data_IF_259028719442
#
_entry.id   IF_259028719442
#
_cell.length_a   1.000
_cell.length_b   1.000
_cell.length_c   1.000
_cell.angle_alpha   90.00
_cell.angle_beta   90.00
_cell.angle_gamma   90.00
#
_symmetry.space_group_name_H-M   'P 1'
#
loop_
_entity.id
_entity.type
_entity.pdbx_description
1 polymer ?
#
# COMPACT_ATOMS: atom_id res chain seq x y z
N UNK A 1 -13.14 -16.14 -27.22
CA UNK A 1 -12.58 -14.82 -27.57
C UNK A 1 -11.15 -15.45 -27.81
N UNK A 2 -10.42 -15.33 -29.54
CA UNK A 2 -9.57 -15.31 -29.42
C UNK A 2 -8.12 -14.43 -29.05
N UNK A 3 -6.89 -15.19 -28.82
CA UNK A 3 -6.04 -15.04 -28.42
C UNK A 3 -5.75 -13.41 -28.05
N UNK A 4 -5.83 -12.28 -27.15
CA UNK A 4 -5.33 -11.23 -27.55
C UNK A 4 -4.54 -10.66 -28.50
N UNK A 5 -4.21 -9.94 -29.36
CA UNK A 5 -3.73 -9.87 -30.35
C UNK A 5 -2.67 -9.18 -29.68
N UNK A 6 -1.46 -9.55 -29.39
CA UNK A 6 -0.24 -8.87 -28.64
C UNK A 6 1.04 -9.65 -28.40
N UNK A 7 2.43 -9.40 -28.39
CA UNK A 7 3.23 -10.08 -27.61
C UNK A 7 3.04 -10.09 -26.22
N UNK A 8 2.44 -11.17 -25.61
CA UNK A 8 2.17 -11.41 -24.34
C UNK A 8 2.99 -10.95 -23.19
N UNK A 9 2.80 -10.05 -22.61
CA UNK A 9 3.15 -8.87 -20.87
C UNK A 9 3.44 -10.06 -20.29
N UNK A 10 4.60 -10.48 -20.07
CA UNK A 10 5.39 -11.42 -18.94
C UNK A 10 5.82 -10.65 -17.57
N UNK A 11 6.26 -9.13 -17.83
CA UNK A 11 6.87 -8.67 -16.82
C UNK A 11 5.55 -7.48 -16.39
N UNK A 12 5.02 -8.15 -15.17
CA UNK A 12 4.02 -7.30 -14.89
C UNK A 12 4.26 -6.36 -13.66
N UNK A 13 3.48 -5.34 -13.60
CA UNK A 13 3.88 -4.27 -12.17
C UNK A 13 3.04 -4.42 -11.11
N UNK A 14 3.09 -4.77 -9.70
CA UNK A 14 2.13 -4.21 -9.01
C UNK A 14 2.10 -3.22 -8.33
N UNK A 15 3.30 -2.59 -8.71
CA UNK A 15 3.07 -0.53 -8.13
C UNK A 15 3.21 -0.46 -9.41
N UNK A 16 2.21 0.32 -9.53
CA UNK A 16 2.04 1.09 -11.05
C UNK A 16 3.28 1.95 -11.57
N UNK A 17 3.75 1.78 -13.22
CA UNK A 17 4.77 2.74 -13.36
C UNK A 17 4.40 3.98 -13.55
N UNK A 18 2.60 4.46 -13.32
CA UNK A 18 2.86 5.84 -13.57
C UNK A 18 3.09 6.71 -11.71
N UNK A 19 2.40 5.85 -10.65
CA UNK A 19 3.04 6.19 -9.73
C UNK A 19 4.45 6.30 -9.41
N UNK A 20 5.23 5.14 -9.80
CA UNK A 20 6.65 5.86 -9.68
C UNK A 20 7.24 6.63 -10.47
N UNK A 21 6.90 7.39 -11.76
CA UNK A 21 7.58 8.31 -12.54
C UNK A 21 7.54 9.65 -11.41
N UNK A 22 6.29 9.59 -10.47
CA UNK A 22 6.51 10.78 -9.54
C UNK A 22 7.82 11.23 -8.41
N UNK A 23 8.65 9.74 -8.71
CA UNK A 23 9.81 9.87 -7.85
C UNK A 23 11.22 9.30 -8.40
N UNK A 24 11.09 9.76 -10.01
CA UNK A 24 11.85 9.90 -10.82
C UNK A 24 12.43 11.47 -10.86
N UNK A 25 14.08 10.79 -10.83
CA UNK A 25 14.35 12.36 -11.58
C UNK A 25 14.21 13.33 -12.72
N UNK A 26 15.23 14.07 -12.99
CA UNK A 26 14.72 14.91 -14.36
C UNK A 26 15.08 13.84 -15.58
N UNK A 27 16.36 12.91 -15.11
CA UNK A 27 16.74 12.06 -16.50
C UNK A 27 15.28 11.04 -16.57
N UNK A 28 14.78 10.65 -15.95
CA UNK A 28 13.78 9.36 -15.78
C UNK A 28 14.17 8.43 -15.21
N UNK A 29 15.58 8.64 -14.60
CA UNK A 29 15.99 7.61 -13.06
C UNK A 29 15.41 7.46 -11.86
N UNK A 30 15.16 6.61 -11.05
CA UNK A 30 15.36 6.19 -9.99
C UNK A 30 16.01 5.98 -9.01
N UNK A 31 16.04 6.19 -7.98
CA UNK A 31 17.15 6.19 -6.96
C UNK A 31 16.54 5.02 -5.94
N UNK A 32 17.14 3.85 -6.01
CA UNK A 32 16.86 2.78 -5.00
C UNK A 32 17.78 1.88 -4.33
N UNK A 33 16.91 1.17 -3.14
CA UNK A 33 17.85 0.22 -2.21
C UNK A 33 17.01 -0.94 -2.18
N UNK A 34 17.65 -2.49 -2.57
CA UNK A 34 17.52 -3.09 -2.53
C UNK A 34 17.92 -3.54 -0.84
N UNK A 35 16.63 -4.37 0.03
CA UNK A 35 16.90 -4.59 0.81
C UNK A 35 17.49 -6.28 0.65
N UNK A 36 17.11 -7.09 0.38
CA UNK A 36 17.59 -8.65 0.58
C UNK A 36 19.20 -8.25 -0.80
N UNK A 37 19.63 -7.61 -1.44
CA UNK A 37 20.99 -6.90 -1.91
C UNK A 37 21.94 -6.07 -0.73
N UNK A 38 21.51 -5.61 0.13
CA UNK A 38 21.68 -4.38 1.00
C UNK A 38 22.82 -3.03 0.23
N UNK A 39 21.91 -2.97 -1.32
CA UNK A 39 22.87 -2.24 -1.84
C UNK A 39 21.97 -1.04 -2.77
N UNK A 40 22.39 0.00 -2.65
CA UNK A 40 21.92 1.11 -3.56
C UNK A 40 22.35 0.73 -5.34
N UNK A 41 21.26 1.37 -5.94
CA UNK A 41 21.66 0.85 -7.06
C UNK A 41 20.35 2.26 -8.05
N UNK A 42 20.81 2.66 -9.40
CA UNK A 42 20.03 3.32 -10.04
C UNK A 42 18.89 2.84 -10.90
N UNK A 43 17.76 2.91 -11.34
CA UNK A 43 17.37 2.49 -12.65
C UNK A 43 16.18 3.26 -13.11
N UNK A 44 15.62 2.42 -14.30
CA UNK A 44 13.77 2.81 -14.59
C UNK A 44 12.86 2.49 -13.96
N UNK A 45 11.88 3.17 -14.18
CA UNK A 45 10.44 2.46 -13.53
C UNK A 45 10.14 1.12 -13.72
N UNK A 46 10.46 0.86 -14.61
CA UNK A 46 9.75 -0.97 -15.86
C UNK A 46 10.85 -1.78 -15.03
N UNK A 47 12.03 -1.96 -14.11
CA UNK A 47 12.65 -2.83 -13.49
C UNK A 47 12.19 -2.70 -12.53
N UNK A 48 11.51 -1.68 -11.24
CA UNK A 48 11.06 -2.35 -10.27
C UNK A 48 9.58 -2.35 -10.15
N UNK A 49 9.45 -3.36 -8.86
CA UNK A 49 8.33 -3.45 -8.51
C UNK A 49 7.30 -4.61 -9.30
N UNK A 50 7.94 -5.17 -10.29
CA UNK A 50 7.67 -6.63 -11.18
C UNK A 50 8.01 -7.52 -11.22
N UNK A 51 7.39 -8.61 -11.41
CA UNK A 51 7.60 -10.28 -11.20
C UNK A 51 7.15 -10.48 -13.08
N UNK A 52 7.34 -11.84 -13.36
CA UNK A 52 6.94 -12.63 -14.25
C UNK A 52 6.28 -13.47 -14.10
N UNK A 53 4.83 -13.23 -14.52
CA UNK A 53 3.62 -13.43 -15.02
C UNK A 53 3.08 -13.48 -13.74
N UNK A 54 2.91 -12.85 -13.38
CA UNK A 54 2.28 -12.25 -12.03
C UNK A 54 0.98 -13.15 -11.55
N UNK A 55 0.17 -12.27 -12.71
CA UNK A 55 -1.52 -12.26 -12.84
C UNK A 55 -1.56 -13.57 -13.57
N UNK A 56 -0.72 -13.88 -14.12
CA UNK A 56 -0.97 -15.35 -15.03
C UNK A 56 -1.72 -16.65 -14.36
N UNK A 57 -2.58 -17.18 -14.87
CA UNK A 57 -3.44 -18.39 -14.38
C UNK A 57 -2.64 -19.66 -15.34
N UNK A 58 -2.06 -20.69 -14.59
CA UNK A 58 -1.34 -21.88 -15.37
C UNK A 58 -2.64 -23.06 -15.85
N UNK A 59 -2.57 -23.77 -16.83
CA UNK A 59 -3.87 -24.59 -17.12
C UNK A 59 -2.90 -25.96 -15.91
N UNK A 60 -4.37 -26.36 -15.33
CA UNK A 60 -3.69 -28.08 -14.43
C UNK A 60 -3.32 -28.50 -14.89
N UNK A 61 -3.28 -28.91 -16.57
CA UNK A 61 -2.51 -30.08 -16.86
C UNK A 61 -1.06 -29.22 -17.79
N UNK A 62 -0.83 -27.99 -17.36
CA UNK A 62 0.33 -27.72 -17.84
C UNK A 62 1.55 -28.46 -17.62
N UNK A 63 1.93 -28.99 -18.90
CA UNK A 63 4.19 -29.34 -19.14
C UNK A 63 4.55 -28.45 -19.87
N UNK A 64 5.45 -28.16 -18.54
CA UNK A 64 6.94 -27.20 -19.59
C UNK A 64 6.49 -25.86 -19.90
N UNK A 65 7.45 -25.34 -20.68
CA UNK A 65 7.26 -23.39 -21.07
C UNK A 65 6.60 -23.24 -22.17
N UNK A 66 5.41 -24.34 -22.28
CA UNK A 66 5.02 -23.65 -23.72
C UNK A 66 3.99 -22.41 -23.96
N UNK A 67 3.81 -22.32 -25.28
CA UNK A 67 3.39 -21.19 -25.35
C UNK A 67 1.79 -21.19 -25.02
N UNK A 68 0.91 -21.58 -24.97
CA UNK A 68 -0.15 -22.17 -24.31
C UNK A 68 -0.43 -22.48 -23.16
N UNK A 69 0.68 -22.33 -21.83
CA UNK A 69 0.58 -22.99 -20.61
C UNK A 69 -0.34 -22.05 -19.63
N UNK A 70 -0.47 -20.66 -20.59
CA UNK A 70 -1.62 -19.91 -19.29
C UNK A 70 -3.06 -19.81 -19.98
N UNK A 71 -3.92 -19.85 -18.90
CA UNK A 71 -5.28 -19.80 -19.07
C UNK A 71 -5.29 -18.22 -19.12
N UNK A 72 -6.05 -17.96 -20.14
CA UNK A 72 -6.81 -16.40 -20.45
C UNK A 72 -5.80 -15.34 -20.46
N UNK A 73 -4.59 -15.52 -20.88
CA UNK A 73 -3.31 -14.72 -21.38
C UNK A 73 -3.66 -13.54 -20.85
N UNK A 74 -2.98 -12.96 -20.11
CA UNK A 74 -2.79 -11.21 -19.71
C UNK A 74 -3.94 -10.79 -19.25
N UNK A 75 -5.60 -11.65 -19.59
CA UNK A 75 -6.92 -10.62 -18.48
C UNK A 75 -6.76 -9.62 -17.85
N UNK A 76 -6.07 -10.16 -16.85
CA UNK A 76 -6.15 -9.12 -15.79
C UNK A 76 -4.92 -8.18 -15.67
N UNK A 77 -3.75 -8.12 -16.94
CA UNK A 77 -2.65 -6.82 -16.83
C UNK A 77 -3.69 -6.27 -17.90
N UNK A 78 -4.33 -6.84 -18.54
CA UNK A 78 -4.93 -5.39 -19.50
C UNK A 78 -6.32 -5.07 -18.93
N UNK A 79 -6.71 -5.55 -17.67
CA UNK A 79 -7.90 -5.05 -16.98
C UNK A 79 -7.03 -3.66 -16.35
N UNK A 80 -6.12 -4.23 -15.58
CA UNK A 80 -5.26 -3.28 -14.87
C UNK A 80 -4.39 -1.93 -15.46
N UNK A 81 -4.45 -2.99 -16.81
CA UNK A 81 -3.87 -1.36 -18.08
C UNK A 81 -5.06 -0.60 -17.88
N UNK A 82 -5.92 -0.98 -18.05
CA UNK A 82 -7.49 0.11 -18.33
C UNK A 82 -7.99 1.03 -16.98
N UNK A 83 -7.70 0.07 -15.85
CA UNK A 83 -7.45 0.59 -14.62
C UNK A 83 -6.62 1.86 -14.44
N UNK A 84 -5.26 1.82 -14.49
CA UNK A 84 -4.42 2.56 -14.26
C UNK A 84 -4.36 3.99 -15.64
N UNK A 85 -5.34 3.45 -16.53
CA UNK A 85 -5.32 4.38 -17.68
C UNK A 85 -6.78 5.59 -17.42
N UNK A 86 -7.36 5.01 -15.83
CA UNK A 86 -8.69 6.12 -15.75
C UNK A 86 -7.88 6.73 -14.70
N UNK A 87 -6.55 6.49 -13.84
CA UNK A 87 -6.72 6.49 -13.36
C UNK A 87 -5.49 8.04 -12.43
N UNK A 88 -4.53 7.28 -13.39
CA UNK A 88 -3.21 8.10 -13.90
C UNK A 88 -3.34 9.88 -14.00
N UNK A 89 -4.42 10.16 -15.28
CA UNK A 89 -4.70 11.33 -15.08
C UNK A 89 -5.59 12.25 -14.36
N UNK A 90 -6.09 11.56 -13.30
CA UNK A 90 -6.90 11.96 -11.98
C UNK A 90 -5.65 12.58 -11.15
N UNK A 91 -4.43 11.55 -10.69
CA UNK A 91 -3.60 11.40 -10.01
C UNK A 91 -2.87 12.68 -10.27
N UNK A 92 -2.35 12.70 -11.69
CA UNK A 92 -1.37 13.83 -11.94
C UNK A 92 -1.90 15.06 -12.00
N UNK A 93 -3.42 15.07 -12.26
CA UNK A 93 -4.09 16.74 -12.07
C UNK A 93 -4.16 17.22 -10.49
N UNK A 94 -4.42 15.73 -9.59
CA UNK A 94 -4.39 16.28 -8.15
C UNK A 94 -3.70 16.63 -7.42
N UNK A 95 -2.08 16.10 -7.86
CA UNK A 95 -0.23 16.25 -7.68
C UNK A 95 -0.33 18.16 -8.26
N UNK A 96 -0.65 18.33 -9.67
CA UNK A 96 -0.03 19.31 -10.29
C UNK A 96 -1.13 20.73 -9.68
N UNK A 97 -2.38 20.37 -8.99
CA UNK A 97 -3.21 21.43 -8.11
C UNK A 97 -2.67 21.79 -6.52
N UNK A 98 -1.80 20.60 -6.60
CA UNK A 98 -0.82 20.97 -4.84
C UNK A 98 -0.11 22.32 -5.06
N UNK A 99 0.89 22.08 -6.64
CA UNK A 99 1.90 23.15 -6.65
C UNK A 99 0.98 24.88 -6.51
N UNK A 100 0.08 24.34 -6.87
CA UNK A 100 -0.60 26.09 -7.09
C UNK A 100 -1.40 26.72 -5.37
N UNK A 101 -0.91 25.76 -4.25
CA UNK A 101 -1.64 26.50 -3.48
C UNK A 101 -3.14 26.37 -3.05
N UNK A 102 -4.01 25.73 -4.06
CA UNK A 102 -5.45 26.13 -4.41
C UNK A 102 -5.82 24.54 -3.51
N UNK A 103 -6.25 24.78 -2.17
CA UNK A 103 -7.25 23.93 -1.22
C UNK A 103 -8.58 24.12 -1.56
N UNK A 104 -8.67 23.01 -1.81
CA UNK A 104 -10.60 22.34 -1.97
C UNK A 104 -11.23 22.94 -2.58
N UNK A 105 -10.87 23.21 -3.93
CA UNK A 105 -11.90 23.22 -4.70
C UNK A 105 -12.40 21.74 -6.04
N UNK A 106 -13.46 22.09 -6.63
CA UNK A 106 -13.29 21.06 -7.77
C UNK A 106 -12.52 20.17 -8.26
N UNK A 107 -12.65 19.06 -7.82
CA UNK A 107 -12.23 17.14 -8.26
C UNK A 107 -11.00 17.76 -7.22
N UNK A 108 -11.03 17.59 -6.11
CA UNK A 108 -10.13 17.60 -4.79
C UNK A 108 -10.49 16.05 -4.14
N UNK A 109 -12.17 16.02 -4.54
CA UNK A 109 -12.96 14.68 -4.44
C UNK A 109 -12.50 13.43 -5.11
N UNK A 110 -12.33 14.00 -6.29
CA UNK A 110 -11.92 12.93 -7.38
C UNK A 110 -10.58 12.24 -7.57
N UNK A 111 -9.71 13.79 -6.98
CA UNK A 111 -8.27 13.42 -6.81
C UNK A 111 -8.17 12.25 -5.17
N UNK A 112 -8.47 12.65 -4.39
CA UNK A 112 -8.42 11.50 -2.67
C UNK A 112 -9.64 10.16 -3.38
N UNK A 113 -10.30 10.15 -4.13
CA UNK A 113 -11.00 8.89 -4.78
C UNK A 113 -9.79 8.11 -5.54
N UNK A 114 -9.06 8.58 -6.30
CA UNK A 114 -8.05 8.19 -7.33
C UNK A 114 -6.58 7.62 -6.46
N UNK A 115 -6.58 8.29 -4.86
CA UNK A 115 -5.58 7.97 -4.14
C UNK A 115 -6.04 7.06 -3.56
N UNK A 116 -7.31 6.50 -2.97
CA UNK A 116 -7.94 5.78 -2.35
C UNK A 116 -7.82 4.06 -3.23
N UNK A 117 -8.39 4.37 -4.38
CA UNK A 117 -8.47 3.32 -5.80
C UNK A 117 -7.10 2.69 -5.78
N UNK A 118 -5.90 3.55 -5.95
CA UNK A 118 -4.69 3.31 -6.34
C UNK A 118 -4.34 2.51 -5.02
N UNK A 119 -4.37 3.12 -3.56
CA UNK A 119 -3.78 2.45 -2.28
C UNK A 119 -4.50 0.91 -2.33
N UNK A 120 -6.00 1.03 -2.33
CA UNK A 120 -6.51 -0.68 -2.28
C UNK A 120 -6.09 -1.52 -3.46
N UNK A 121 -5.97 -1.11 -4.72
CA UNK A 121 -5.30 -1.62 -5.81
C UNK A 121 -3.63 -1.97 -5.51
N UNK A 122 -3.11 -1.24 -5.12
CA UNK A 122 -1.66 -1.92 -4.51
C UNK A 122 -1.42 -3.20 -3.48
N UNK A 123 -2.46 -2.96 -2.08
CA UNK A 123 -2.29 -3.95 -1.10
C UNK A 123 -2.84 -5.19 -2.36
N UNK A 124 -4.04 -5.51 -2.86
CA UNK A 124 -4.60 -6.66 -3.02
C UNK A 124 -3.63 -7.09 -4.02
N UNK A 125 -2.83 -6.39 -4.83
CA UNK A 125 -2.38 -6.90 -6.62
C UNK A 125 -0.70 -7.03 -5.76
N UNK A 126 -0.73 -6.99 -3.88
CA UNK A 126 1.09 -7.14 -3.77
C UNK A 126 1.45 -8.60 -4.16
N UNK A 127 2.54 -9.20 -4.50
CA UNK A 127 2.73 -10.63 -4.90
C UNK A 127 2.92 -11.45 -3.63
N UNK A 128 2.36 -11.11 -2.17
CA UNK A 128 2.51 -11.89 -1.24
C UNK A 128 0.59 -12.63 -1.14
N UNK A 129 -0.21 -11.37 -1.23
CA UNK A 129 -1.50 -11.44 -1.21
C UNK A 129 -1.98 -12.32 -2.83
N UNK A 130 -1.60 -12.35 -3.86
CA UNK A 130 -1.82 -12.67 -4.82
C UNK A 130 -1.36 -14.42 -4.67
N UNK A 131 -0.11 -14.51 -4.03
CA UNK A 131 0.35 -15.99 -4.29
C UNK A 131 -0.67 -16.84 -2.96
N UNK A 132 -1.64 -16.15 -2.05
CA UNK A 132 -2.03 -16.78 -1.08
C UNK A 132 -3.70 -17.38 -1.50
N UNK A 133 -3.94 -15.93 -2.52
CA UNK A 133 -5.28 -16.33 -2.93
C UNK A 133 -5.01 -16.72 -4.15
N UNK A 134 -3.70 -17.38 -4.62
CA UNK A 134 -4.17 -18.69 -5.86
C UNK A 134 -3.41 -19.79 -5.44
N UNK A 135 -3.17 -20.30 -3.94
CA UNK A 135 -2.89 -21.21 -3.56
C UNK A 135 -4.52 -21.46 -2.94
N UNK A 136 -5.16 -20.46 -2.06
CA UNK A 136 -6.34 -21.08 -1.47
C UNK A 136 -7.34 -21.04 -2.86
N UNK A 137 -8.13 -20.30 -3.84
CA UNK A 137 -8.50 -20.56 -5.01
C UNK A 137 -8.36 -21.97 -5.58
N UNK A 138 -7.10 -22.57 -5.54
CA UNK A 138 -7.07 -23.50 -6.05
C UNK A 138 -7.06 -25.42 -5.19
N UNK A 139 -6.96 -24.99 -3.97
CA UNK A 139 -7.00 -25.37 -2.44
C UNK A 139 -8.84 -26.03 -2.49
N UNK A 140 -9.49 -24.97 -2.64
CA UNK A 140 -11.05 -24.78 -2.73
C UNK A 140 -11.54 -25.09 -3.96
N UNK A 141 -11.09 -25.29 -5.33
CA UNK A 141 -11.93 -24.95 -6.68
C UNK A 141 -12.87 -26.31 -6.38
N UNK A 142 -12.50 -27.15 -6.11
CA UNK A 142 -13.60 -28.67 -6.29
C UNK A 142 -14.83 -27.98 -5.46
N UNK A 143 -14.87 -27.37 -4.05
CA UNK A 143 -16.05 -27.17 -3.58
C UNK A 143 -16.56 -26.09 -3.99
N UNK A 144 -15.72 -25.31 -3.92
CA UNK A 144 -16.70 -24.24 -4.61
C UNK A 144 -17.29 -24.22 -6.01
N UNK A 145 -17.02 -24.95 -7.00
CA UNK A 145 -17.51 -25.47 -7.99
C UNK A 145 -18.81 -26.46 -7.86
N UNK A 146 -18.93 -26.93 -6.64
CA UNK A 146 -19.71 -28.31 -6.07
C UNK A 146 -20.88 -27.40 -6.02
N UNK A 147 -20.96 -25.95 -5.10
CA UNK A 147 -21.75 -24.95 -4.34
C UNK A 147 -21.92 -23.67 -5.24
N UNK A 148 -21.30 -23.77 -6.33
CA UNK A 148 -22.05 -22.69 -7.43
C UNK A 148 -22.75 -23.29 -8.53
N UNK A 149 -23.84 -22.63 -8.05
CA UNK A 149 -25.45 -22.79 -8.94
C UNK A 149 -25.03 -21.42 -10.55
N UNK A 150 -24.35 -22.76 -11.88
CA UNK A 150 -23.94 -21.67 -12.95
C UNK A 150 -25.63 -21.51 -13.32
N UNK A 151 -26.16 -20.78 -14.10
CA UNK A 151 -26.78 -20.15 -15.00
C UNK A 151 -26.64 -21.17 -16.08
N UNK A 152 -27.68 -21.85 -17.09
CA UNK A 152 -27.26 -21.86 -18.49
C UNK A 152 -27.04 -21.23 -19.83
N UNK A 153 -26.95 -19.64 -19.25
CA UNK A 153 -26.38 -18.74 -19.69
C UNK A 153 -24.81 -18.46 -19.61
N UNK A 154 -24.39 -18.95 -18.01
CA UNK A 154 -23.57 -19.16 -17.88
C UNK A 154 -22.22 -20.27 -18.26
N UNK A 155 -23.11 -21.06 -18.32
CA UNK A 155 -22.58 -22.61 -18.64
C UNK A 155 -22.31 -22.61 -20.26
N UNK A 156 -23.14 -21.74 -21.03
CA UNK A 156 -23.56 -21.26 -22.82
C UNK A 156 -21.72 -20.30 -22.55
N UNK A 157 -21.10 -19.51 -21.89
CA UNK A 157 -20.64 -18.47 -21.97
C UNK A 157 -18.79 -19.22 -21.79
N UNK A 158 -18.91 -20.43 -20.94
CA UNK A 158 -17.70 -21.04 -20.70
C UNK A 158 -17.76 -22.01 -21.55
N UNK A 159 -18.79 -22.34 -22.12
CA UNK A 159 -18.10 -23.45 -23.35
C UNK A 159 -17.82 -22.73 -24.47
N UNK A 160 -18.36 -21.52 -25.20
CA UNK A 160 -17.96 -21.27 -26.25
C UNK A 160 -16.83 -20.00 -25.35
N UNK A 161 -16.27 -19.97 -24.41
CA UNK A 161 -14.60 -19.75 -24.12
C UNK A 161 -13.94 -20.70 -24.24
N UNK A 162 -14.13 -22.33 -24.66
CA UNK A 162 -13.46 -23.00 -24.32
C UNK A 162 -13.23 -23.21 -22.59
N UNK A 163 -13.33 -22.32 -21.93
CA UNK A 163 -13.29 -22.33 -20.36
C UNK A 163 -13.17 -23.16 -19.29
N UNK A 164 -14.64 -24.31 -19.43
CA UNK A 164 -15.09 -25.10 -18.69
C UNK A 164 -14.10 -26.26 -18.69
N UNK A 165 -12.75 -26.60 -19.48
CA UNK A 165 -12.50 -27.69 -19.47
C UNK A 165 -11.41 -27.95 -18.47
N UNK A 166 -10.86 -26.42 -17.48
CA UNK A 166 -10.24 -26.04 -16.56
C UNK A 166 -11.17 -25.45 -15.33
N UNK A 167 -11.82 -26.36 -14.81
CA UNK A 167 -12.14 -26.26 -13.59
C UNK A 167 -11.53 -25.33 -12.23
N UNK A 168 -10.03 -25.95 -12.46
CA UNK A 168 -9.04 -25.16 -11.06
C UNK A 168 -8.61 -23.94 -11.66
N UNK A 169 -8.26 -23.78 -13.01
CA UNK A 169 -7.93 -22.62 -13.39
C UNK A 169 -8.58 -21.37 -13.92
N UNK A 170 -10.29 -22.11 -14.03
CA UNK A 170 -11.61 -21.23 -14.19
C UNK A 170 -11.27 -20.12 -12.64
N UNK A 171 -11.59 -21.21 -11.69
CA UNK A 171 -11.85 -20.75 -10.01
C UNK A 171 -10.49 -19.94 -9.91
N UNK A 172 -9.29 -20.19 -10.16
CA UNK A 172 -8.26 -19.04 -9.46
C UNK A 172 -7.97 -17.88 -10.45
N UNK A 173 -8.96 -18.07 -11.82
CA UNK A 173 -8.39 -16.60 -12.46
C UNK A 173 -10.41 -15.91 -11.94
N UNK A 174 -11.02 -17.08 -11.67
CA UNK A 174 -12.81 -15.75 -11.00
C UNK A 174 -11.99 -15.32 -9.76
N UNK A 175 -11.63 -16.14 -9.31
CA UNK A 175 -11.35 -15.53 -7.35
C UNK A 175 -10.22 -13.96 -8.08
N UNK A 176 -9.12 -14.34 -8.27
CA UNK A 176 -8.24 -12.74 -8.71
C UNK A 176 -9.49 -11.88 -9.19
N UNK A 177 -9.96 -12.14 -10.14
CA UNK A 177 -10.56 -11.23 -10.94
C UNK A 177 -11.44 -10.26 -10.10
N UNK A 178 -11.93 -11.24 -9.49
CA UNK A 178 -13.17 -10.89 -8.17
C UNK A 178 -12.53 -9.90 -7.21
N UNK A 179 -11.38 -10.27 -6.94
CA UNK A 179 -10.99 -9.64 -5.48
C UNK A 179 -10.50 -8.53 -6.31
N UNK A 180 -10.04 -8.20 -7.55
CA UNK A 180 -9.44 -6.90 -8.46
C UNK A 180 -10.11 -5.97 -8.53
N UNK A 181 -11.21 -6.63 -9.00
CA UNK A 181 -12.27 -5.68 -10.44
C UNK A 181 -13.70 -5.90 -9.86
N UNK A 182 -14.22 -6.57 -8.93
CA UNK A 182 -15.31 -6.68 -8.47
C UNK A 182 -16.23 -5.52 -8.09
N UNK A 183 -17.50 -5.27 -8.86
CA UNK A 183 -18.00 -3.82 -8.32
C UNK A 183 -18.67 -4.40 -7.13
N UNK A 184 -18.39 -5.57 -6.10
CA UNK A 184 -19.47 -5.87 -5.07
C UNK A 184 -18.32 -5.53 -3.59
N UNK A 185 -18.92 -4.72 -2.77
CA UNK A 185 -18.94 -4.02 -1.45
C UNK A 185 -18.38 -5.01 -0.29
N UNK A 186 -18.34 -6.10 -0.59
CA UNK A 186 -17.35 -7.33 0.52
C UNK A 186 -16.41 -7.78 -0.51
N UNK A 187 -16.04 -7.38 -1.55
CA UNK A 187 -14.54 -7.36 -1.87
C UNK A 187 -13.11 -6.84 -0.88
N UNK A 188 -12.38 -7.51 -1.14
CA UNK A 188 -11.32 -6.53 -0.44
C UNK A 188 -10.57 -4.84 -1.08
N UNK A 189 -10.88 -5.52 -2.31
CA UNK A 189 -9.98 -4.12 -3.04
C UNK A 189 -11.42 -2.71 -2.50
N UNK A 190 -13.20 -2.91 -2.86
CA UNK A 190 -13.90 -1.92 -2.34
C UNK A 190 -13.54 -1.66 -0.78
N UNK A 191 -13.67 -3.16 -0.06
CA UNK A 191 -13.85 -2.62 1.09
C UNK A 191 -12.65 -1.79 2.00
N UNK A 192 -11.43 -1.59 1.47
CA UNK A 192 -10.08 -0.97 1.93
C UNK A 192 -10.26 0.79 0.80
N UNK A 193 -10.77 0.38 -0.46
CA UNK A 193 -11.22 1.78 -0.71
C UNK A 193 -12.14 2.17 0.13
N UNK A 194 -13.36 1.90 0.59
CA UNK A 194 -14.07 2.36 1.30
C UNK A 194 -13.51 2.92 2.17
N UNK A 195 -12.90 2.32 3.22
CA UNK A 195 -12.18 2.46 4.48
C UNK A 195 -11.52 3.81 3.84
N UNK A 196 -10.13 3.91 3.50
CA UNK A 196 -9.49 5.31 3.15
C UNK A 196 -10.24 5.77 2.72
N UNK A 197 -11.10 5.95 1.70
CA UNK A 197 -12.47 7.21 1.63
C UNK A 197 -12.94 7.62 2.98
N UNK A 198 -13.44 6.82 4.19
CA UNK A 198 -14.31 7.41 5.14
C UNK A 198 -13.51 8.46 5.90
N UNK A 199 -11.71 8.24 5.69
CA UNK A 199 -11.12 8.58 6.66
C UNK A 199 -10.91 10.13 6.32
N UNK A 200 -10.61 10.86 7.43
CA UNK A 200 -10.48 12.07 7.40
C UNK A 200 -8.63 12.23 6.11
N UNK A 201 -8.33 13.05 4.93
CA UNK A 201 -6.95 12.95 4.07
C UNK A 201 -6.70 14.59 4.57
N UNK A 202 -4.97 14.32 5.02
CA UNK A 202 -4.47 15.52 4.64
C UNK A 202 -3.25 15.15 3.63
N UNK A 203 -2.77 16.27 3.46
CA UNK A 203 -1.47 16.54 2.39
C UNK A 203 -0.13 16.74 2.99
N UNK A 204 0.69 15.77 2.63
CA UNK A 204 1.75 16.59 3.74
C UNK A 204 2.87 17.28 1.95
N UNK A 205 3.50 18.50 1.98
CA UNK A 205 4.23 18.89 1.28
C UNK A 205 5.63 18.81 1.87
N UNK A 206 6.91 17.96 1.42
CA UNK A 206 8.03 18.26 1.46
C UNK A 206 8.74 20.12 1.32
N UNK A 207 9.81 20.40 2.55
CA UNK A 207 10.80 21.32 1.79
C UNK A 207 11.59 21.27 0.93
N UNK A 208 11.50 22.34 0.12
CA UNK A 208 12.65 22.28 -1.21
C UNK A 208 13.96 21.49 -0.42
N UNK A 209 15.00 20.75 -1.38
CA UNK A 209 15.84 20.29 -0.70
C UNK A 209 15.64 18.78 -0.20
N UNK A 210 14.35 18.58 0.29
CA UNK A 210 14.48 17.53 0.96
C UNK A 210 12.91 16.76 0.08
N UNK A 211 12.95 15.56 0.13
CA UNK A 211 12.07 14.70 -0.81
C UNK A 211 11.79 13.31 0.25
N UNK A 212 10.02 13.02 -0.10
CA UNK A 212 9.54 11.84 0.48
C UNK A 212 10.13 10.78 -0.50
N UNK A 213 9.93 9.51 0.69
CA UNK A 213 10.91 8.10 0.10
C UNK A 213 9.68 7.36 -0.23
N UNK A 214 9.50 6.27 -1.16
CA UNK A 214 8.52 5.38 -1.13
C UNK A 214 9.28 3.84 -1.58
N UNK A 215 8.11 2.78 -1.48
CA UNK A 215 8.89 1.38 -1.45
C UNK A 215 7.81 0.45 -2.17
N UNK A 216 8.52 -0.75 -2.47
CA UNK A 216 7.71 -1.46 -3.05
C UNK A 216 6.35 -2.07 -2.59
N UNK A 217 6.16 -1.56 -1.04
CA UNK A 217 4.87 -1.54 -0.54
C UNK A 217 4.58 -0.08 0.32
N UNK A 218 4.00 0.83 -0.95
CA UNK A 218 4.38 2.25 -0.38
C UNK A 218 3.31 2.88 0.93
N UNK A 219 3.24 2.09 1.69
CA UNK A 219 1.95 2.82 2.37
C UNK A 219 2.65 2.27 4.18
N UNK A 220 2.37 2.89 5.16
CA UNK A 220 2.19 2.47 6.75
C UNK A 220 1.07 2.72 6.84
N UNK A 221 0.26 1.92 7.58
CA UNK A 221 -0.65 1.56 8.04
C UNK A 221 -1.22 0.87 9.52
N UNK A 222 -1.54 1.99 10.61
CA UNK A 222 -1.82 1.30 11.88
C UNK A 222 -3.46 1.40 11.97
N UNK A 223 -3.73 0.02 12.97
CA UNK A 223 -5.44 -0.76 12.69
C UNK A 223 -5.55 -1.24 14.27
N UNK A 224 -6.77 -1.23 14.22
CA UNK A 224 -7.38 -2.27 15.45
C UNK A 224 -6.15 -4.17 15.35
N UNK A 225 -6.54 -4.56 16.49
CA UNK A 225 -5.94 -5.96 16.37
C UNK A 225 -7.29 -7.06 16.20
N UNK A 226 -7.78 -6.85 14.93
CA UNK A 226 -9.16 -7.44 14.85
C UNK A 226 -8.85 -7.73 12.72
N UNK A 227 -9.96 -8.95 12.84
CA UNK A 227 -9.91 -9.20 11.11
C UNK A 227 -10.59 -8.08 10.17
N UNK A 228 -10.20 -6.62 10.76
CA UNK A 228 -11.14 -5.82 9.93
C UNK A 228 -10.43 -4.93 8.86
N UNK A 229 -11.02 -4.61 7.75
CA UNK A 229 -10.22 -3.80 6.71
C UNK A 229 -9.96 -2.25 7.25
N UNK A 230 -10.58 -1.97 8.43
CA UNK A 230 -10.45 -0.77 9.22
C UNK A 230 -8.89 -0.28 9.68
N UNK A 231 -8.70 1.06 9.90
CA UNK A 231 -7.18 1.64 10.39
C UNK A 231 -7.20 2.51 10.96
N UNK A 232 -6.90 2.86 12.06
CA UNK A 232 -6.60 4.25 12.56
C UNK A 232 -6.01 5.47 11.75
N UNK A 233 -4.70 5.28 11.41
CA UNK A 233 -4.36 5.88 10.37
C UNK A 233 -3.40 5.00 9.51
N UNK A 234 -3.02 5.70 8.43
CA UNK A 234 -2.61 5.63 7.03
C UNK A 234 -1.67 6.44 6.66
N UNK A 235 -0.37 6.31 5.91
CA UNK A 235 0.69 6.96 5.28
C UNK A 235 0.97 6.56 4.15
N UNK A 236 0.79 7.45 2.90
CA UNK A 236 1.21 7.30 1.24
C UNK A 236 2.04 8.25 0.39
N UNK A 237 3.19 7.84 0.77
CA UNK A 237 3.84 8.84 -0.60
C UNK A 237 3.16 9.01 -1.87
N UNK A 238 3.30 10.05 -2.13
CA UNK A 238 2.33 10.64 -3.62
C UNK A 238 3.26 10.69 -4.29
N UNK A 239 4.32 11.49 -4.18
CA UNK A 239 5.61 11.79 -4.66
C UNK A 239 6.73 11.97 -3.87
N UNK A 240 7.94 12.26 -4.46
CA UNK A 240 8.97 12.86 -3.68
C UNK A 240 8.63 14.11 -3.16
N UNK A 241 7.43 15.18 -3.52
CA UNK A 241 7.71 16.44 -2.73
C UNK A 241 5.86 16.03 -1.87
N UNK A 242 4.76 15.56 -1.77
CA UNK A 242 3.92 15.58 -1.53
C UNK A 242 4.02 14.00 -1.23
N UNK A 243 3.00 13.78 -0.06
CA UNK A 243 2.43 12.44 0.77
C UNK A 243 0.93 12.36 1.38
N UNK A 244 0.57 11.49 1.32
CA UNK A 244 -1.21 11.61 1.88
C UNK A 244 -0.99 11.26 3.42
N UNK A 245 -1.98 11.41 4.59
CA UNK A 245 -2.09 10.60 5.36
C UNK A 245 -3.98 10.37 5.80
N UNK A 246 -4.09 9.48 5.96
CA UNK A 246 -5.20 8.90 6.15
C UNK A 246 -5.31 8.48 7.62
N UNK A 247 -6.76 9.12 8.71
CA UNK A 247 -6.76 9.31 9.81
C UNK A 247 -8.60 8.93 10.30
N UNK A 248 -8.42 8.69 11.36
CA UNK A 248 -9.83 9.09 11.68
C UNK A 248 -10.47 9.86 12.35
N UNK A 249 -9.18 10.88 13.07
CA UNK A 249 -9.31 12.33 13.08
C UNK A 249 -8.48 12.92 12.63
N UNK A 250 -8.63 14.49 12.02
CA UNK A 250 -8.05 15.09 11.77
C UNK A 250 -6.68 15.56 12.38
N UNK A 251 -5.41 14.97 12.45
CA UNK A 251 -4.23 14.79 12.73
C UNK A 251 -3.57 16.56 11.99
N UNK A 252 -3.69 16.53 10.96
CA UNK A 252 -3.14 17.69 10.30
C UNK A 252 -4.37 18.41 10.01
N UNK A 253 -4.00 19.82 9.12
CA UNK A 253 -4.61 20.27 8.10
C UNK A 253 -5.08 19.68 6.89
N UNK A 254 -6.19 20.11 6.04
CA UNK A 254 -6.24 19.44 4.74
C UNK A 254 -4.85 19.61 4.03
N UNK A 255 -3.94 20.43 4.34
CA UNK A 255 -2.56 20.90 3.49
C UNK A 255 -1.86 21.09 4.70
N UNK A 256 -0.17 20.69 4.60
CA UNK A 256 0.40 20.62 5.82
C UNK A 256 1.98 20.92 5.16
N UNK A 257 2.87 21.88 5.60
CA UNK A 257 4.09 21.87 5.26
C UNK A 257 5.08 21.38 6.18
N UNK A 258 5.91 20.32 5.98
CA UNK A 258 7.01 19.73 6.26
C UNK A 258 8.27 21.09 6.31
N UNK A 259 9.02 20.80 7.88
CA UNK A 259 10.39 20.82 7.77
C UNK A 259 10.86 19.53 7.36
N UNK A 260 12.40 19.72 7.43
CA UNK A 260 13.37 18.51 7.30
C UNK A 260 13.54 17.51 7.83
N UNK A 261 13.03 17.89 9.12
CA UNK A 261 13.31 16.85 10.61
C UNK A 261 12.04 15.63 10.11
N UNK A 262 10.82 16.51 9.70
CA UNK A 262 9.25 16.22 9.59
C UNK A 262 9.36 14.74 8.51
N UNK A 263 10.24 15.29 7.08
CA UNK A 263 10.17 14.29 6.30
C UNK A 263 11.36 13.65 6.61
N UNK A 264 12.20 13.58 7.42
CA UNK A 264 12.81 12.34 7.55
C UNK A 264 12.40 11.18 8.28
N UNK A 265 11.36 11.84 9.43
CA UNK A 265 10.48 11.16 10.23
C UNK A 265 9.52 10.13 9.33
N UNK A 266 9.17 10.77 8.71
CA UNK A 266 7.65 10.16 7.81
C UNK A 266 8.84 9.03 6.85
N UNK A 267 9.99 9.65 6.35
CA UNK A 267 10.04 8.75 5.48
C UNK A 267 10.77 6.72 6.77
N UNK A 268 11.22 7.65 7.42
CA UNK A 268 11.75 6.66 8.84
C UNK A 268 10.32 5.74 8.94
N UNK A 269 9.60 5.86 9.54
CA UNK A 269 7.97 5.59 9.94
C UNK A 269 7.62 4.54 8.53
N UNK A 270 7.94 4.68 7.21
CA UNK A 270 7.88 3.99 6.30
C UNK A 270 8.30 2.39 6.29
N UNK A 271 9.39 2.74 6.46
CA UNK A 271 10.35 1.72 6.16
C UNK A 271 10.45 1.12 8.00
N UNK A 272 10.08 1.56 8.90
CA UNK A 272 10.48 0.62 10.07
C UNK A 272 8.79 -0.07 9.98
N UNK A 273 7.97 0.26 9.38
CA UNK A 273 6.60 -0.31 9.87
C UNK A 273 6.05 -1.34 8.86
N UNK A 274 6.75 -1.70 7.66
CA UNK A 274 6.60 -2.18 6.43
C UNK A 274 7.62 -3.17 6.16
N UNK A 275 6.97 -4.30 6.82
CA UNK A 275 8.00 -5.89 6.75
C UNK A 275 8.15 -6.02 5.37
N UNK A 276 6.81 -5.43 4.22
CA UNK A 276 6.98 -6.59 3.65
C UNK A 276 7.05 -5.52 1.93
N UNK A 277 8.08 -4.67 2.18
CA UNK A 277 8.95 -3.92 1.25
C UNK A 277 10.19 -4.54 0.76
N UNK A 278 10.51 -4.54 -0.34
CA UNK A 278 12.09 -5.29 -0.40
C UNK A 278 12.70 -4.25 -1.24
N UNK A 279 12.51 -3.18 -1.85
CA UNK A 279 13.02 -2.04 -2.67
C UNK A 279 12.43 -0.74 -2.13
N UNK A 280 12.91 -0.13 -1.32
CA UNK A 280 12.82 1.52 -1.65
C UNK A 280 13.62 2.65 -2.23
N UNK A 281 12.96 3.64 -2.88
CA UNK A 281 12.60 4.54 -3.87
C UNK A 281 13.19 5.96 -3.31
N UNK A 282 13.44 6.70 -4.42
CA UNK A 282 12.80 8.25 -4.14
C UNK A 282 13.82 8.92 -5.14
N UNK A 283 13.63 10.37 -5.45
CA UNK A 283 14.14 10.95 -6.61
C UNK A 283 15.57 11.18 -6.25
N UNK A 284 16.30 11.09 -5.32
CA UNK A 284 17.65 11.32 -5.40
C UNK A 284 18.06 10.57 -4.30
N UNK A 285 19.38 10.34 -4.00
CA UNK A 285 20.31 9.49 -2.91
C UNK A 285 19.81 9.79 -1.74
N UNK A 286 20.28 11.60 -1.73
CA UNK A 286 20.45 11.97 -0.03
C UNK A 286 19.16 11.33 0.62
N UNK A 287 18.07 11.61 0.40
CA UNK A 287 16.80 11.30 1.09
C UNK A 287 16.76 9.57 1.44
N UNK A 288 16.97 9.23 0.85
CA UNK A 288 17.08 7.35 0.39
C UNK A 288 18.15 7.05 1.67
N UNK A 289 19.26 7.99 0.98
CA UNK A 289 20.22 6.84 1.87
C UNK A 289 19.97 7.21 3.74
N UNK A 290 19.96 8.38 4.06
CA UNK A 290 19.58 9.08 5.79
C UNK A 290 18.53 8.09 5.80
N UNK A 291 17.12 7.58 4.78
CA UNK A 291 16.10 7.33 5.22
C UNK A 291 16.38 5.53 5.76
N UNK A 292 17.45 5.15 4.92
CA UNK A 292 18.13 3.15 4.85
C UNK A 292 18.85 3.66 6.07
N UNK A 293 19.76 4.57 6.04
CA UNK A 293 20.59 4.34 7.44
C UNK A 293 19.84 4.42 8.53
N UNK A 294 18.81 5.52 8.77
CA UNK A 294 18.27 5.31 10.05
C UNK A 294 17.72 4.16 9.83
N UNK A 295 16.77 3.26 8.91
CA UNK A 295 16.24 2.21 9.52
C UNK A 295 17.10 1.27 9.68
N UNK A 296 18.68 1.13 9.13
CA UNK A 296 19.58 0.15 9.45
C UNK A 296 20.29 0.47 10.70
N UNK A 297 20.26 1.63 11.82
CA UNK A 297 20.58 1.68 12.76
C UNK A 297 19.74 1.14 13.60
N UNK A 298 18.19 1.72 13.99
CA UNK A 298 17.13 1.33 13.97
C UNK A 298 16.73 -0.01 14.36
N UNK A 299 17.44 -1.03 13.07
CA UNK A 299 17.64 -2.18 13.67
C UNK A 299 19.35 -3.00 13.79
N UNK A 300 19.38 -2.12 14.06
CA UNK A 300 21.11 -2.52 14.97
C UNK A 300 20.18 -2.49 16.28
N UNK A 301 21.35 -3.57 17.89
CA UNK A 301 21.28 -4.20 18.41
C UNK A 301 21.76 -2.75 19.66
N UNK A 302 22.69 -2.46 19.22
CA UNK A 302 23.22 -1.03 20.01
C UNK A 302 22.14 0.63 20.05
N UNK A 303 21.46 0.68 19.07
CA UNK A 303 20.17 2.07 19.37
C UNK A 303 18.97 1.53 20.10
N UNK A 304 19.14 -0.02 20.42
CA UNK A 304 17.85 -0.70 21.59
C UNK A 304 18.30 0.17 22.73
N UNK A 305 18.92 0.93 23.61
CA UNK A 305 19.48 1.36 24.64
C UNK A 305 19.34 2.69 24.76
N UNK A 306 18.48 3.69 23.71
CA UNK A 306 18.20 4.97 23.81
C UNK A 306 16.99 5.49 25.01
N UNK A 307 17.60 5.59 26.62
CA UNK A 307 16.73 5.76 27.35
C UNK A 307 16.09 7.25 27.55
N UNK A 308 14.48 7.04 27.35
CA UNK A 308 14.02 8.50 27.67
C UNK A 308 13.10 8.89 28.98
N UNK A 309 13.29 9.40 29.95
CA UNK A 309 13.06 9.93 30.95
C UNK A 309 11.74 10.59 30.94
N UNK A 310 10.68 10.07 31.49
CA UNK A 310 9.57 11.38 32.27
C UNK A 310 8.65 11.06 32.89
N UNK A 311 8.16 11.83 34.47
CA UNK A 311 7.99 11.64 35.39
C UNK A 311 9.04 10.71 36.39
N UNK A 312 10.39 10.83 35.98
CA UNK A 312 11.08 9.90 37.06
C UNK A 312 11.16 8.45 36.43
N UNK A 313 10.78 8.01 35.21
CA UNK A 313 10.84 6.50 34.85
C UNK A 313 11.56 6.40 33.71
N UNK A 314 12.32 5.75 33.98
CA UNK A 314 12.43 5.45 32.49
C UNK A 314 12.34 4.71 31.46
N UNK A 315 12.07 4.72 29.98
CA UNK A 315 11.34 4.26 28.94
C UNK A 315 12.51 3.48 27.97
N UNK A 316 11.72 2.94 27.09
CA UNK A 316 12.69 2.58 25.69
C UNK A 316 11.63 2.50 25.27
N UNK A 317 11.29 3.55 24.01
CA UNK A 317 10.21 3.33 23.01
C UNK A 317 10.44 1.88 22.04
N UNK A 318 11.74 1.41 22.11
CA UNK A 318 12.07 -0.23 21.14
C UNK A 318 11.66 -1.38 22.21
N UNK A 319 11.77 -1.46 23.58
CA UNK A 319 11.51 -2.66 24.33
C UNK A 319 10.10 -2.72 23.98
N UNK A 320 8.96 -2.25 23.55
CA UNK A 320 8.08 -2.32 23.67
C UNK A 320 7.45 -2.86 22.21
N UNK A 321 8.25 -2.40 21.45
CA UNK A 321 7.64 -2.83 19.78
C UNK A 321 8.77 -4.19 19.24
N UNK A 322 9.76 -4.10 20.48
CA UNK A 322 10.34 -5.27 19.48
C UNK A 322 10.01 -6.37 20.20
N UNK A 323 9.71 -6.86 21.59
CA UNK A 323 9.29 -7.54 22.56
C UNK A 323 7.59 -8.24 21.98
N UNK A 324 7.03 -7.34 21.02
CA UNK A 324 5.97 -7.61 20.28
C UNK A 324 6.03 -8.15 19.05
N UNK A 325 6.71 -7.61 18.30
CA UNK A 325 7.27 -8.06 16.80
C UNK A 325 8.18 -9.60 16.96
N UNK A 326 8.63 -9.90 18.46
CA UNK A 326 9.41 -11.40 18.60
C UNK A 326 8.29 -12.61 18.89
N UNK A 327 7.07 -11.84 19.32
CA UNK A 327 5.88 -12.71 19.30
C UNK A 327 4.91 -12.63 18.43
N UNK A 328 5.09 -11.84 17.31
CA UNK A 328 3.86 -12.45 16.14
C UNK A 328 4.96 -12.71 14.74
N UNK A 329 5.87 -12.80 14.83
CA UNK A 329 6.74 -13.87 13.89
C UNK A 329 6.07 -15.37 13.23
N UNK A 330 5.10 -15.94 14.63
CA UNK A 330 4.11 -17.19 13.94
C UNK A 330 2.93 -16.76 13.57
N UNK A 331 2.10 -15.53 13.57
CA UNK A 331 0.69 -14.93 13.37
C UNK A 331 1.23 -14.66 11.55
N UNK A 332 2.00 -14.40 11.37
CA UNK A 332 2.58 -13.41 9.94
C UNK A 332 1.84 -14.60 8.55
N UNK A 333 1.51 -16.07 9.32
CA UNK A 333 0.77 -16.57 8.22
C UNK A 333 -0.58 -16.71 7.93
N UNK A 334 -1.57 -16.47 9.12
CA UNK A 334 -2.93 -16.50 9.32
C UNK A 334 -3.51 -15.17 8.57
N UNK A 335 -2.62 -13.97 9.14
CA UNK A 335 -3.25 -12.61 8.36
C UNK A 335 -3.66 -12.44 7.24
N UNK A 336 -2.47 -13.43 6.04
CA UNK A 336 -2.36 -13.40 4.82
C UNK A 336 -3.65 -13.93 4.05
N UNK A 337 -4.00 -15.27 5.14
CA UNK A 337 -4.62 -16.50 4.77
C UNK A 337 -6.30 -15.71 4.92
N UNK A 338 -6.60 -14.20 4.78
CA UNK A 338 -7.83 -13.80 5.21
C UNK A 338 -8.26 -12.15 4.82
N UNK A 339 -6.78 -11.76 4.39
CA UNK A 339 -6.87 -10.56 3.52
C UNK A 339 -6.96 -9.23 4.38
N UNK A 340 -6.64 -9.51 5.78
CA UNK A 340 -6.20 -8.05 6.64
C UNK A 340 -5.22 -7.10 6.65
N UNK A 341 -5.79 -6.19 6.15
CA UNK A 341 -4.15 -5.05 6.73
C UNK A 341 -3.29 -5.48 7.96
N UNK A 342 -2.24 -5.80 8.24
CA UNK A 342 -1.94 -5.51 9.32
C UNK A 342 -1.26 -4.33 9.97
N UNK A 343 -1.79 -4.31 11.44
CA UNK A 343 -1.32 -3.12 12.03
C UNK A 343 -0.06 -2.86 12.24
N UNK A 344 0.58 -1.48 11.86
CA UNK A 344 1.62 -0.76 12.67
C UNK A 344 1.72 -0.84 14.36
N UNK A 345 3.07 -0.65 14.27
CA UNK A 345 3.64 -0.56 15.63
C UNK A 345 3.94 0.20 16.54
N UNK A 346 2.24 1.49 16.50
CA UNK A 346 2.39 2.36 17.16
C UNK A 346 0.40 2.68 17.55
N UNK A 347 0.40 3.07 19.16
CA UNK A 347 -1.05 3.33 19.32
C UNK A 347 -1.03 4.74 19.72
N UNK A 348 -2.96 5.06 19.73
CA UNK A 348 -3.13 6.53 19.58
C UNK A 348 -1.91 7.51 20.27
N UNK A 349 -1.59 7.23 21.64
CA UNK A 349 -1.00 8.06 22.33
C UNK A 349 0.53 7.64 21.82
N UNK A 350 1.23 7.11 21.01
CA UNK A 350 1.99 7.06 20.50
C UNK A 350 1.99 7.89 19.34
N UNK A 351 1.40 8.00 18.87
CA UNK A 351 0.87 8.99 17.72
C UNK A 351 0.76 10.39 17.82
N UNK A 352 0.22 10.60 19.28
CA UNK A 352 -0.14 11.82 19.97
C UNK A 352 1.05 12.53 20.34
N UNK A 353 2.18 11.68 20.70
CA UNK A 353 3.32 11.87 21.07
C UNK A 353 4.58 12.09 19.76
N UNK A 354 4.29 11.46 19.09
CA UNK A 354 4.82 11.60 18.16
C UNK A 354 4.39 12.97 17.22
N UNK A 355 2.98 13.35 17.05
CA UNK A 355 2.47 14.31 16.12
C UNK A 355 2.76 15.58 17.14
N UNK A 356 2.59 15.30 18.75
CA UNK A 356 2.94 16.60 19.60
C UNK A 356 4.72 17.15 19.31
N UNK A 357 5.23 16.34 19.02
CA UNK A 357 6.60 16.27 18.81
C UNK A 357 7.15 16.92 17.90
N UNK A 358 6.53 16.60 16.59
CA UNK A 358 6.21 17.09 15.03
C UNK A 358 6.09 18.62 15.27
N UNK A 359 4.82 18.96 15.82
CA UNK A 359 4.44 19.83 15.67
C UNK A 359 4.71 21.40 16.90
N UNK A 360 5.41 20.69 17.76
CA UNK A 360 5.89 21.48 19.36
C UNK A 360 4.80 22.10 19.87
N UNK A 361 4.37 21.80 21.10
CA UNK A 361 3.23 21.28 22.38
C UNK A 361 2.56 22.66 21.44
N UNK A 362 1.20 22.35 21.29
CA UNK A 362 -0.02 23.45 21.52
C UNK A 362 0.07 23.43 23.16
N UNK A 363 0.34 24.87 23.33
CA UNK A 363 -0.53 25.83 23.81
C UNK A 363 -1.38 25.37 24.74
N UNK A 364 -2.24 24.73 25.22
CA UNK A 364 -3.55 24.77 26.04
C UNK A 364 -3.58 26.28 26.23
N UNK A 365 -4.38 27.13 25.95
CA UNK A 365 -4.79 28.51 26.58
C UNK A 365 -5.46 28.27 27.83
N UNK A 366 -5.29 29.44 29.00
CA UNK A 366 -5.52 29.18 30.10
C UNK A 366 -6.88 28.80 30.62
N UNK A 367 -7.33 28.00 31.31
CA UNK A 367 -7.61 27.42 31.68
C UNK A 367 -9.10 28.54 32.64
N UNK A 368 -10.49 27.99 32.38
CA UNK A 368 -11.00 28.64 33.60
C UNK A 368 -12.22 27.70 34.15
N UNK A 369 -11.29 26.84 35.18
CA UNK A 369 -12.19 26.43 36.21
C UNK A 369 -12.92 27.41 36.77
N UNK A 370 -14.53 27.28 36.71
CA UNK A 370 -15.28 28.12 37.85
C UNK A 370 -16.50 27.43 37.50
N UNK A 371 -17.35 26.69 37.93
CA UNK A 371 -17.47 26.59 39.56
C UNK A 371 -19.26 26.54 39.57
N UNK A 372 -20.00 25.30 39.57
CA UNK A 372 -21.20 24.54 40.41
C UNK A 372 -22.02 25.94 41.01
N UNK A 373 -23.92 25.91 40.14
CA UNK A 373 -24.18 26.14 41.32
C UNK A 373 -25.21 27.48 41.83
N UNK A 374 -26.34 27.37 41.68
CA UNK A 374 -27.81 27.82 42.69
C UNK A 374 -28.21 29.53 42.34
N UNK A 375 -29.48 29.34 41.96
CA UNK A 375 -30.29 30.41 42.09
C UNK A 375 -30.39 30.87 40.89
#
# INVERSE_FOLDING_TARGET
MSKLPGKMTRKQHWVPRFYLRHFADSSGQLHAYSRQKGSFFRTNCENLCSMRDLYEVEHADATGDATDRFYAQNLIEVKLSELESRIAPLYDRFLERQKEDQCEDEGYSDGKAAVCELAANIIVRHPISMRVDKKWSRETAEELLRNVHLTPYELGLLDWSDWRGDSQAVVELAAAATMLFSNDDIVPVNRIRKAFFEKSFSILRAPVGSGFVTTSMPMFIIGPEDDSYDFHLAYMPLSSEYAAVFSDDPLFPPFARLGFSGVEFMNRLLLLNCEHWDVAISRGSGPLEHAVRDWSQANSAEFMHEMFTRDGRELSLDTVIYDRSKKKGQTMIDTIDRGCLEGGCLDDEDLRIIFEHLLGRRRQGPGTLKGQAAY
#
